data_IF_788244095062
#
_entry.id   IF_788244095062
#
_cell.length_a   1.000
_cell.length_b   1.000
_cell.length_c   1.000
_cell.angle_alpha   90.00
_cell.angle_beta   90.00
_cell.angle_gamma   90.00
#
_symmetry.space_group_name_H-M   'P 1'
#
loop_
_entity.id
_entity.type
_entity.pdbx_description
1 polymer ?
#
# COMPACT_ATOMS: atom_id res chain seq x y z
N UNK A 1 4.60 -4.26 38.95
CA UNK A 1 4.52 -4.76 37.89
C UNK A 1 5.48 -3.89 37.05
N UNK A 2 6.22 -5.00 36.45
CA UNK A 2 7.18 -4.34 35.27
C UNK A 2 6.91 -3.87 34.07
N UNK A 3 6.72 -2.53 33.95
CA UNK A 3 6.98 -1.54 32.58
C UNK A 3 7.65 -2.22 31.80
N UNK A 4 7.69 -3.42 30.63
CA UNK A 4 8.28 -3.66 29.45
C UNK A 4 8.69 -2.47 28.49
N UNK A 5 9.65 -1.92 28.68
CA UNK A 5 10.21 -1.38 27.65
C UNK A 5 10.85 -1.25 26.43
N UNK A 6 10.15 -2.69 26.21
CA UNK A 6 10.76 -3.31 24.90
C UNK A 6 9.81 -3.14 23.40
N UNK A 7 8.31 -2.62 23.74
CA UNK A 7 7.61 -2.83 22.72
C UNK A 7 7.70 -1.29 21.76
N UNK A 8 7.91 -1.84 20.36
CA UNK A 8 8.08 -1.08 19.27
C UNK A 8 6.98 -0.17 19.45
N UNK A 9 6.78 1.07 19.32
CA UNK A 9 5.40 1.66 19.60
C UNK A 9 5.04 1.68 17.70
N UNK A 10 4.76 0.85 16.85
CA UNK A 10 4.92 0.81 15.38
C UNK A 10 4.77 -1.16 15.21
N UNK A 11 3.68 -1.45 15.91
CA UNK A 11 3.47 -3.09 15.67
C UNK A 11 2.54 -2.43 14.66
N UNK A 12 3.09 -3.33 13.28
CA UNK A 12 2.08 -3.31 11.99
C UNK A 12 1.02 -4.70 12.19
N UNK A 13 0.22 -4.86 12.52
CA UNK A 13 -0.95 -5.71 12.13
C UNK A 13 -1.35 -5.85 10.36
N UNK A 14 -0.23 -6.09 10.04
CA UNK A 14 -0.25 -6.76 8.61
C UNK A 14 -1.86 -7.20 8.39
N UNK A 15 -2.62 -7.38 7.22
CA UNK A 15 -4.02 -7.68 6.94
C UNK A 15 -3.53 -8.83 5.66
N UNK A 16 -3.52 -9.79 5.36
CA UNK A 16 -3.26 -10.91 4.52
C UNK A 16 -4.04 -10.72 3.36
N UNK A 17 -3.83 -10.34 1.94
CA UNK A 17 -4.14 -10.18 0.85
C UNK A 17 -5.58 -10.95 0.50
N UNK A 18 -5.28 -12.15 0.65
CA UNK A 18 -7.07 -13.06 1.39
C UNK A 18 -7.97 -11.87 1.75
N UNK A 19 -7.63 -11.92 2.95
CA UNK A 19 -8.66 -11.15 4.03
C UNK A 19 -9.11 -9.48 3.08
N UNK A 20 -8.63 -9.23 2.48
CA UNK A 20 -8.99 -7.98 1.73
C UNK A 20 -9.41 -8.20 0.95
N UNK A 21 -9.11 -9.07 -0.54
CA UNK A 21 -9.71 -9.86 -1.39
C UNK A 21 -10.93 -10.24 -1.36
N UNK A 22 -11.55 -10.74 -0.24
CA UNK A 22 -12.96 -11.65 0.17
C UNK A 22 -13.48 -10.92 1.25
N UNK A 23 -13.09 -9.44 1.33
CA UNK A 23 -13.73 -8.04 1.71
C UNK A 23 -14.22 -8.79 3.45
N UNK A 24 -13.30 -9.91 3.48
CA UNK A 24 -14.09 -9.91 5.29
C UNK A 24 -13.54 -9.66 6.28
N UNK A 25 -12.11 -8.55 6.47
CA UNK A 25 -11.44 -7.83 7.43
C UNK A 25 -12.50 -7.15 8.01
N UNK A 26 -13.02 -7.44 9.14
CA UNK A 26 -13.85 -6.97 9.79
C UNK A 26 -13.95 -5.67 10.67
N UNK A 27 -12.69 -5.30 10.93
CA UNK A 27 -11.63 -4.50 11.85
C UNK A 27 -11.20 -3.52 11.86
N UNK A 28 -11.45 -2.81 10.49
CA UNK A 28 -10.77 -1.37 10.19
C UNK A 28 -11.33 -1.23 8.97
N UNK A 29 -11.13 0.44 8.86
CA UNK A 29 -11.39 1.11 7.13
C UNK A 29 -9.46 1.70 6.92
N UNK A 30 -8.91 1.33 8.12
CA UNK A 30 -7.76 1.53 7.86
C UNK A 30 -6.71 0.39 7.83
N UNK A 31 -5.90 -0.30 7.10
CA UNK A 31 -5.30 -1.63 7.45
C UNK A 31 -3.59 -1.32 7.08
N UNK A 32 -3.01 -2.09 7.68
CA UNK A 32 -1.22 -2.13 7.35
C UNK A 32 -0.90 -3.24 6.51
N UNK A 33 -0.30 -3.09 5.57
CA UNK A 33 -0.38 -4.19 4.37
C UNK A 33 1.25 -4.42 4.22
N UNK A 34 1.87 -4.86 3.20
CA UNK A 34 3.02 -5.63 2.97
C UNK A 34 3.06 -6.52 1.90
N UNK A 35 4.27 -5.76 1.38
CA UNK A 35 3.82 -7.06 -0.67
C UNK A 35 5.24 -6.65 -1.30
N UNK A 36 5.52 -7.65 -1.92
CA UNK A 36 6.30 -7.44 -3.49
C UNK A 36 5.90 -6.61 -4.33
N UNK A 37 6.18 -5.48 -4.62
CA UNK A 37 6.12 -4.88 -6.09
C UNK A 37 6.07 -5.40 -6.55
N UNK A 38 4.74 -6.46 -7.53
CA UNK A 38 4.60 -7.07 -8.74
C UNK A 38 4.66 -6.37 -10.39
N UNK A 39 3.60 -5.22 -10.19
CA UNK A 39 3.25 -4.20 -10.99
C UNK A 39 3.72 -2.75 -10.47
N UNK A 40 3.80 -1.72 -11.29
CA UNK A 40 3.48 -0.33 -11.28
C UNK A 40 3.37 0.64 -12.80
N UNK A 41 1.74 0.88 -12.22
CA UNK A 41 1.31 2.26 -13.60
C UNK A 41 2.35 3.25 -13.83
N UNK A 42 2.00 3.85 -15.11
CA UNK A 42 2.19 5.36 -15.06
C UNK A 42 1.81 6.12 -13.70
N UNK A 43 2.46 7.82 -13.50
CA UNK A 43 1.77 8.45 -13.08
C UNK A 43 0.86 9.42 -13.41
N UNK A 44 -0.86 8.95 -13.28
CA UNK A 44 -1.94 9.57 -14.15
C UNK A 44 -1.88 10.86 -13.20
N UNK A 45 -1.90 12.46 -14.08
CA UNK A 45 -2.53 13.51 -13.88
C UNK A 45 -3.29 13.80 -13.92
N UNK A 46 -3.99 15.02 -13.07
CA UNK A 46 -5.68 15.52 -13.63
C UNK A 46 -5.61 16.69 -12.59
N UNK A 47 -7.13 17.46 -12.76
CA UNK A 47 -7.48 18.27 -12.45
C UNK A 47 -8.93 17.82 -11.98
N UNK A 48 -9.21 18.45 -10.68
CA UNK A 48 -10.46 18.15 -9.46
C UNK A 48 -10.59 19.53 -9.23
N UNK A 49 -11.95 19.90 -8.95
CA UNK A 49 -12.09 20.85 -8.27
C UNK A 49 -11.19 22.12 -8.67
N UNK A 50 -10.93 22.13 -9.86
CA UNK A 50 -9.81 23.24 -10.44
C UNK A 50 -8.08 22.76 -9.19
N UNK A 51 -7.84 21.56 -8.47
CA UNK A 51 -7.04 21.48 -8.09
C UNK A 51 -6.26 20.21 -9.01
N UNK A 52 -4.78 20.56 -8.97
CA UNK A 52 -4.17 19.30 -9.76
C UNK A 52 -3.77 18.39 -9.10
N UNK A 53 -4.60 17.02 -9.07
CA UNK A 53 -3.90 15.97 -8.86
C UNK A 53 -2.73 15.24 -9.46
N UNK A 54 -3.07 13.93 -8.83
CA UNK A 54 -2.11 13.15 -8.85
C UNK A 54 -1.87 11.41 -8.75
N UNK A 55 -1.84 10.78 -9.25
CA UNK A 55 -1.93 9.55 -8.48
C UNK A 55 -1.28 7.89 -9.44
N UNK A 56 -0.51 6.95 -8.88
CA UNK A 56 -0.13 6.10 -9.45
C UNK A 56 -0.87 4.20 -8.54
N UNK A 57 -0.93 3.56 -9.69
CA UNK A 57 -1.62 2.36 -9.02
C UNK A 57 -0.69 1.19 -8.84
N UNK A 58 -0.26 0.80 -8.07
CA UNK A 58 0.58 -0.41 -7.44
C UNK A 58 0.02 -1.48 -7.85
N UNK A 59 0.50 -2.96 -8.00
CA UNK A 59 0.31 -4.26 -8.19
C UNK A 59 1.64 -4.62 -6.64
N UNK A 60 0.51 -5.26 -5.36
CA UNK A 60 1.13 -6.15 -4.24
C UNK A 60 0.85 -7.76 -3.77
N UNK A 61 1.86 -8.07 -3.83
CA UNK A 61 2.12 -9.65 -3.49
C UNK A 61 2.53 -9.68 -2.76
N UNK A 62 1.82 -10.55 -1.23
CA UNK A 62 2.11 -10.88 -0.42
C UNK A 62 2.75 -12.32 0.16
N UNK A 63 2.92 -12.85 -1.38
CA UNK A 63 3.42 -14.14 -1.48
C UNK A 63 3.07 -15.72 -0.72
N UNK A 64 1.33 -15.16 -0.17
CA UNK A 64 1.16 -16.34 0.39
C UNK A 64 0.22 -17.30 -0.69
N UNK A 65 0.42 -16.99 -2.05
CA UNK A 65 -0.54 -17.49 -3.57
C UNK A 65 -2.07 -17.27 -2.99
N UNK A 66 -2.30 -16.38 -2.70
CA UNK A 66 -3.74 -16.10 -2.52
C UNK A 66 -4.51 -15.04 -2.88
N UNK A 67 -3.57 -14.44 -4.24
CA UNK A 67 -4.10 -13.23 -5.05
C UNK A 67 -3.15 -11.89 -4.64
N UNK A 68 -3.41 -10.86 -5.53
CA UNK A 68 -2.79 -9.96 -5.31
C UNK A 68 -3.68 -8.42 -5.25
N UNK A 69 -3.12 -7.22 -4.55
CA UNK A 69 -3.99 -6.14 -4.27
C UNK A 69 -3.40 -4.95 -5.25
N UNK A 70 -4.27 -4.58 -5.54
CA UNK A 70 -3.77 -2.71 -5.90
C UNK A 70 -4.13 -1.88 -5.03
N UNK A 71 -3.06 -1.04 -5.16
CA UNK A 71 -3.02 0.01 -4.09
C UNK A 71 -2.62 2.08 -5.05
N UNK A 72 -3.53 2.40 -4.33
CA UNK A 72 -3.31 3.78 -5.20
C UNK A 72 -2.76 4.73 -4.22
N UNK A 73 -1.19 4.97 -4.65
CA UNK A 73 -0.83 6.19 -4.06
C UNK A 73 -0.43 7.33 -4.65
N UNK A 74 -1.08 8.55 -3.97
CA UNK A 74 -1.43 9.41 -4.27
C UNK A 74 -0.46 10.69 -4.38
N UNK A 75 -0.41 11.75 -4.55
CA UNK A 75 0.46 13.03 -4.57
C UNK A 75 1.77 12.47 -4.45
N UNK A 76 2.32 12.77 -3.23
CA UNK A 76 3.92 12.68 -3.15
C UNK A 76 4.41 11.54 -2.89
N UNK A 77 3.34 10.37 -2.76
CA UNK A 77 4.06 8.94 -2.30
C UNK A 77 3.94 8.20 -3.78
N UNK A 78 3.08 8.60 -4.98
CA UNK A 78 3.56 8.47 -6.15
C UNK A 78 4.35 9.17 -6.71
N UNK A 79 5.79 10.03 -6.20
CA UNK A 79 6.49 10.83 -6.61
C UNK A 79 7.54 10.16 -6.12
N UNK A 80 7.75 10.45 -4.62
CA UNK A 80 8.69 9.62 -4.22
C UNK A 80 9.02 8.18 -4.52
N UNK A 81 7.66 7.44 -4.80
CA UNK A 81 7.95 6.25 -4.86
C UNK A 81 8.62 5.80 -6.41
N UNK A 82 8.52 6.68 -7.64
CA UNK A 82 9.26 6.85 -8.88
C UNK A 82 10.90 7.12 -8.46
N UNK A 83 10.52 8.09 -7.92
CA UNK A 83 12.15 8.85 -7.66
C UNK A 83 13.13 7.68 -6.83
N UNK A 84 12.63 7.44 -6.29
CA UNK A 84 13.07 6.21 -5.72
C UNK A 84 13.80 4.75 -6.26
N UNK A 85 12.79 4.22 -7.12
CA UNK A 85 12.97 3.51 -7.95
C UNK A 85 14.13 3.91 -9.04
N UNK A 86 14.43 5.07 -9.49
CA UNK A 86 14.91 5.58 -10.55
C UNK A 86 16.31 6.02 -9.59
N UNK A 87 16.24 6.20 -8.21
CA UNK A 87 17.91 6.39 -7.97
C UNK A 87 18.27 5.21 -7.34
N UNK A 88 17.79 4.44 -6.77
CA UNK A 88 17.81 3.22 -6.05
C UNK A 88 17.39 1.63 -7.36
N UNK A 89 17.82 1.70 -8.43
CA UNK A 89 17.18 0.48 -9.29
C UNK A 89 17.66 -0.91 -9.22
N UNK A 90 16.34 -1.80 -8.53
CA UNK A 90 16.57 -3.26 -7.93
C UNK A 90 16.13 -3.89 -8.84
N UNK A 91 15.89 -5.15 -8.85
CA UNK A 91 15.13 -6.51 -9.49
C UNK A 91 13.79 -6.11 -8.50
N UNK A 92 13.98 -6.13 -7.30
CA UNK A 92 12.84 -5.94 -6.10
C UNK A 92 12.59 -5.40 -5.09
N UNK A 93 11.22 -4.43 -4.87
CA UNK A 93 10.78 -3.55 -4.16
C UNK A 93 10.07 -4.24 -2.92
N UNK A 94 9.82 -4.86 -1.62
CA UNK A 94 9.03 -4.83 -0.51
C UNK A 94 8.57 -3.66 -0.17
N UNK A 95 7.24 -3.24 -0.25
CA UNK A 95 6.36 -2.40 0.22
C UNK A 95 6.28 -2.29 1.81
N UNK A 96 5.77 -1.77 2.76
CA UNK A 96 4.94 -1.50 3.33
C UNK A 96 4.01 -0.32 3.86
N UNK A 97 3.10 -0.20 3.67
CA UNK A 97 1.98 0.71 4.14
C UNK A 97 1.50 0.41 5.08
N UNK A 98 1.25 1.47 5.91
CA UNK A 98 0.61 1.39 6.85
C UNK A 98 -0.97 2.35 7.37
N UNK A 99 -1.85 1.90 7.83
CA UNK A 99 -2.71 3.00 7.76
C UNK A 99 -3.53 3.11 6.45
N UNK A 100 -3.43 2.37 5.64
CA UNK A 100 -4.04 2.17 3.96
C UNK A 100 -5.62 1.93 4.15
N UNK A 101 -6.22 3.02 3.30
CA UNK A 101 -7.73 2.98 3.38
C UNK A 101 -7.80 1.77 2.36
N UNK A 102 -8.90 1.12 3.35
CA UNK A 102 -9.68 0.09 2.45
C UNK A 102 -10.51 0.49 1.95
N UNK A 103 -10.73 -0.14 0.30
CA UNK A 103 -11.86 0.41 -0.24
C UNK A 103 -12.82 -0.15 -1.27
N UNK A 104 -13.66 -0.93 -1.30
CA UNK A 104 -14.18 -1.76 -2.06
C UNK A 104 -14.68 -0.57 -3.37
N UNK A 105 -13.65 -0.76 -4.79
CA UNK A 105 -14.13 -0.60 -5.28
C UNK A 105 -14.48 -1.89 -6.43
N UNK A 106 -16.21 -1.36 -6.75
CA UNK A 106 -16.79 -1.99 -7.59
C UNK A 106 -16.57 -1.32 -9.48
N UNK A 107 -15.93 -1.96 -10.21
CA UNK A 107 -15.17 -1.76 -11.33
C UNK A 107 -16.87 -0.72 -12.14
#
# INVERSE_FOLDING_TARGET
MVQDLTFSEHVFPFVPNELILNHTNAQSHLIDIIGLLTAKGDIIEFTKNGKKCSYIVIELDDMQEKGKIHCTLWEEFATQLVKHMEEQPTTEYILTLQFAKFNLFKG
#
